data_IF_922869911090
#
_entry.id   IF_922869911090
#
_cell.length_a   1.000
_cell.length_b   1.000
_cell.length_c   1.000
_cell.angle_alpha   90.00
_cell.angle_beta   90.00
_cell.angle_gamma   90.00
#
_symmetry.space_group_name_H-M   'P 1'
#
loop_
_entity.id
_entity.type
_entity.pdbx_description
1 polymer ?
#
# COMPACT_ATOMS: atom_id res chain seq x y z
N UNK A 1 -26.24 34.88 -1.33
CA UNK A 1 -25.19 34.25 -0.98
C UNK A 1 -25.19 33.48 -0.62
N UNK A 2 -24.31 32.44 -1.17
CA UNK A 2 -23.13 32.70 -2.41
C UNK A 2 -23.33 31.70 -2.98
N UNK A 3 -23.29 31.81 -5.08
CA UNK A 3 -23.05 30.12 -5.93
C UNK A 3 -21.53 30.23 -6.00
N UNK A 4 -20.60 29.70 -4.50
CA UNK A 4 -19.35 29.45 -4.04
C UNK A 4 -18.75 28.04 -4.59
N UNK A 5 -20.18 26.91 -4.12
CA UNK A 5 -19.70 25.84 -3.88
C UNK A 5 -19.71 25.12 -5.46
N UNK A 6 -19.90 25.72 -6.58
CA UNK A 6 -19.06 25.07 -7.97
C UNK A 6 -17.55 25.46 -8.85
N UNK A 7 -17.89 26.60 -8.17
CA UNK A 7 -16.17 27.26 -8.45
C UNK A 7 -15.07 26.90 -7.65
N UNK A 8 -15.41 26.62 -6.67
CA UNK A 8 -14.35 26.27 -5.49
C UNK A 8 -14.25 24.53 -6.12
N UNK A 9 -15.18 24.01 -6.13
CA UNK A 9 -15.02 22.60 -6.72
C UNK A 9 -14.28 22.19 -8.31
N UNK A 10 -14.85 23.11 -8.60
CA UNK A 10 -14.07 22.76 -10.59
C UNK A 10 -12.27 23.38 -10.40
N UNK A 11 -12.29 24.33 -9.49
CA UNK A 11 -10.54 24.86 -9.07
C UNK A 11 -9.93 23.91 -8.51
N UNK A 12 -10.68 23.00 -7.45
CA UNK A 12 -10.46 22.01 -6.63
C UNK A 12 -9.51 20.94 -7.41
N UNK A 13 -10.17 20.58 -8.56
CA UNK A 13 -9.61 19.23 -8.94
C UNK A 13 -8.35 19.22 -9.68
N UNK A 14 -7.44 20.06 -10.00
CA UNK A 14 -6.22 20.07 -10.60
C UNK A 14 -5.19 21.41 -10.33
N UNK A 15 -5.79 22.59 -9.91
CA UNK A 15 -5.43 23.53 -9.84
C UNK A 15 -5.09 24.04 -8.63
N UNK A 16 -5.70 23.73 -7.40
CA UNK A 16 -5.68 23.95 -5.60
C UNK A 16 -5.34 23.01 -5.24
N UNK A 17 -4.95 21.92 -6.08
CA UNK A 17 -4.20 20.76 -4.80
C UNK A 17 -2.33 21.28 -5.03
N UNK A 18 -1.96 21.91 -6.10
CA UNK A 18 -1.17 22.34 -6.20
C UNK A 18 -0.62 23.71 -5.19
N UNK A 19 -1.29 24.34 -5.24
CA UNK A 19 -0.97 25.10 -4.36
C UNK A 19 -1.33 25.80 -2.86
N UNK A 20 -2.57 24.22 -2.51
CA UNK A 20 -2.22 23.83 -1.45
C UNK A 20 -1.11 22.66 -0.59
N UNK A 21 -0.47 22.33 -1.67
CA UNK A 21 0.58 21.62 -1.15
C UNK A 21 1.68 22.59 -1.42
N UNK A 22 1.86 23.38 -1.71
CA UNK A 22 2.84 24.85 -1.41
C UNK A 22 2.64 25.26 -0.10
N UNK A 23 1.28 25.86 0.07
CA UNK A 23 1.37 26.31 0.98
C UNK A 23 1.30 25.43 2.44
N UNK A 24 0.82 23.70 2.24
CA UNK A 24 1.22 22.90 3.56
C UNK A 24 3.50 22.66 3.76
N UNK A 25 3.41 22.63 2.93
CA UNK A 25 5.17 22.74 2.69
C UNK A 25 5.48 23.63 3.44
N UNK A 26 5.10 25.14 2.91
CA UNK A 26 5.27 26.36 3.75
C UNK A 26 5.00 26.23 5.68
N UNK A 27 4.05 25.35 5.43
CA UNK A 27 3.72 25.38 6.92
C UNK A 27 4.77 24.12 7.52
N UNK A 28 4.77 23.40 6.80
CA UNK A 28 5.58 22.08 7.01
C UNK A 28 7.33 23.04 7.62
N UNK A 29 7.51 23.92 7.01
CA UNK A 29 8.75 24.23 7.19
C UNK A 29 9.01 25.06 8.42
N UNK A 30 8.13 25.46 8.79
CA UNK A 30 7.98 25.97 10.74
C UNK A 30 7.57 24.72 11.04
N UNK A 31 6.77 23.68 11.08
CA UNK A 31 6.79 22.74 11.97
C UNK A 31 7.02 21.24 11.07
N UNK A 32 8.42 21.27 10.74
CA UNK A 32 8.57 19.66 10.27
C UNK A 32 7.93 18.73 10.39
N UNK A 33 7.59 18.34 11.86
CA UNK A 33 6.64 17.38 11.96
C UNK A 33 5.54 17.18 12.54
N UNK A 34 4.93 18.21 12.32
CA UNK A 34 3.28 18.12 12.85
C UNK A 34 2.61 17.52 12.06
N UNK A 35 2.04 16.57 13.08
CA UNK A 35 1.95 15.35 12.34
C UNK A 35 0.39 15.18 11.59
N UNK A 36 -0.55 16.72 11.88
CA UNK A 36 -1.53 16.57 10.91
C UNK A 36 -1.78 17.54 9.83
N UNK A 37 -0.41 18.01 9.56
CA UNK A 37 0.13 18.87 8.18
C UNK A 37 0.80 17.85 7.04
N UNK A 38 1.54 16.57 7.89
CA UNK A 38 2.23 16.00 7.27
C UNK A 38 0.88 15.00 6.35
N UNK A 39 -0.08 14.88 7.30
CA UNK A 39 -1.12 13.52 6.88
C UNK A 39 -2.03 14.97 5.64
N UNK A 40 -2.17 16.16 5.98
CA UNK A 40 -2.90 16.77 4.86
C UNK A 40 -2.53 16.81 3.54
N UNK A 41 -0.51 17.26 3.73
CA UNK A 41 0.07 17.06 2.24
C UNK A 41 0.17 15.59 1.97
N UNK A 42 0.11 14.45 2.59
CA UNK A 42 -0.10 13.22 2.29
C UNK A 42 -1.68 13.45 1.09
N UNK A 43 -2.58 13.61 1.77
CA UNK A 43 -3.84 13.40 0.80
C UNK A 43 -3.83 14.86 -0.30
N UNK A 44 -3.34 16.05 -0.56
CA UNK A 44 -3.04 16.88 -1.17
C UNK A 44 -2.49 15.88 -2.78
N UNK A 45 -0.77 15.05 -2.17
CA UNK A 45 -0.27 14.21 -2.93
C UNK A 45 -0.87 13.53 -3.51
N UNK A 46 -1.86 12.33 -2.92
CA UNK A 46 -2.53 11.30 -3.23
C UNK A 46 -3.84 12.22 -4.18
N UNK A 47 -4.15 13.09 -4.01
CA UNK A 47 -5.32 14.01 -5.69
C UNK A 47 -4.15 14.63 -6.80
N UNK A 48 -3.41 14.68 -6.34
CA UNK A 48 -2.57 15.00 -7.54
C UNK A 48 -1.74 13.77 -8.40
N UNK A 49 -1.87 12.75 -8.29
CA UNK A 49 -1.44 11.48 -8.43
C UNK A 49 -0.51 10.65 -7.69
N UNK A 50 0.46 11.65 -6.89
CA UNK A 50 2.08 11.45 -6.17
C UNK A 50 1.65 9.96 -4.89
N UNK A 51 1.23 8.91 -5.37
CA UNK A 51 0.94 8.02 -4.47
C UNK A 51 1.86 7.87 -3.70
N UNK A 52 3.12 7.94 -4.04
CA UNK A 52 4.54 7.19 -3.49
C UNK A 52 4.67 8.37 -2.37
N UNK A 53 4.63 9.49 -2.74
CA UNK A 53 4.67 11.10 -1.98
C UNK A 53 4.09 10.85 -0.61
N UNK A 54 2.40 10.36 -1.28
CA UNK A 54 1.38 10.45 -0.47
C UNK A 54 1.54 9.45 0.80
N UNK A 55 1.94 8.22 0.51
CA UNK A 55 2.54 7.00 1.23
C UNK A 55 3.77 7.29 2.23
N UNK A 56 4.56 8.50 1.69
CA UNK A 56 5.71 8.32 2.61
C UNK A 56 5.47 9.53 3.80
N UNK A 57 4.64 10.30 2.86
CA UNK A 57 4.06 11.63 4.34
C UNK A 57 3.05 11.19 5.46
N UNK A 58 2.26 9.93 4.52
CA UNK A 58 1.17 9.26 5.57
C UNK A 58 2.26 8.56 6.79
N UNK A 59 3.08 7.89 6.26
CA UNK A 59 3.92 7.17 6.99
C UNK A 59 4.78 7.81 8.12
N UNK A 60 5.44 9.16 7.50
CA UNK A 60 5.36 10.25 8.89
C UNK A 60 4.61 10.61 9.43
N UNK A 61 3.57 11.14 9.28
CA UNK A 61 2.49 11.91 10.17
C UNK A 61 1.64 10.24 10.70
N UNK A 62 1.63 9.08 10.63
CA UNK A 62 1.47 8.00 12.19
C UNK A 62 2.41 7.99 12.55
N UNK A 63 3.98 8.06 12.17
CA UNK A 63 5.10 8.16 13.45
C UNK A 63 5.18 9.44 14.05
N UNK A 64 4.52 10.58 13.70
CA UNK A 64 4.29 12.26 14.79
C UNK A 64 3.13 11.78 15.52
N UNK A 65 2.15 11.17 15.16
CA UNK A 65 0.41 11.23 15.48
C UNK A 65 0.37 10.56 16.42
N UNK A 66 1.18 9.70 17.42
CA UNK A 66 1.15 9.66 18.37
C UNK A 66 -0.03 8.92 19.06
N UNK A 67 -0.88 9.82 19.63
CA UNK A 67 -2.54 9.47 20.71
C UNK A 67 -3.48 10.45 19.58
N UNK A 68 -3.57 10.66 18.23
CA UNK A 68 -4.41 11.27 17.19
C UNK A 68 -5.09 9.91 16.81
N UNK A 69 -5.57 9.37 17.29
CA UNK A 69 -6.44 8.51 16.41
C UNK A 69 -6.93 8.71 15.17
N UNK A 70 -7.43 9.97 14.98
CA UNK A 70 -8.44 10.54 13.54
C UNK A 70 -6.74 10.80 12.52
N UNK A 71 -5.83 11.26 13.07
CA UNK A 71 -4.75 11.67 12.20
C UNK A 71 -4.20 9.87 11.70
N UNK A 72 -4.00 9.22 12.46
CA UNK A 72 -3.51 7.94 12.44
C UNK A 72 -4.45 7.04 11.36
N UNK A 73 -5.90 6.86 11.33
CA UNK A 73 -7.15 6.52 10.83
C UNK A 73 -6.75 7.20 9.16
N UNK A 74 -6.54 8.42 8.83
CA UNK A 74 -6.62 8.90 7.76
C UNK A 74 -5.48 8.52 7.13
N UNK A 75 -4.34 8.77 7.78
CA UNK A 75 -2.67 8.08 7.62
C UNK A 75 -3.30 6.92 6.80
N UNK A 76 -3.31 5.73 7.74
CA UNK A 76 -3.25 4.45 7.34
C UNK A 76 -4.54 4.26 6.21
N UNK A 77 -5.77 5.14 5.84
CA UNK A 77 -6.34 4.54 4.98
C UNK A 77 -5.83 5.43 3.83
N UNK A 78 -4.84 6.67 3.70
CA UNK A 78 -3.93 7.34 2.43
C UNK A 78 -3.34 6.22 1.73
N UNK A 79 -2.60 5.53 2.92
CA UNK A 79 -1.19 3.97 2.38
C UNK A 79 -2.10 3.63 1.84
N UNK A 80 -3.26 3.16 2.46
CA UNK A 80 -3.63 1.89 1.98
C UNK A 80 -4.41 2.66 -0.07
N UNK A 81 -5.10 3.64 -0.02
CA UNK A 81 -5.55 4.18 -1.22
C UNK A 81 -4.35 4.30 -2.04
N UNK A 82 -3.27 4.50 -1.37
CA UNK A 82 -2.23 4.96 -2.58
C UNK A 82 -1.17 3.43 -3.07
N UNK A 83 -1.32 2.23 -2.08
CA UNK A 83 -1.53 1.29 -2.31
C UNK A 83 -1.89 0.57 -3.83
N UNK A 84 -3.19 0.88 -3.60
CA UNK A 84 -4.31 0.23 -4.26
C UNK A 84 -4.00 1.17 -5.80
N UNK A 85 -3.27 2.14 -5.84
CA UNK A 85 -3.30 2.78 -7.19
C UNK A 85 -2.21 2.67 -8.00
N UNK A 86 -0.84 1.70 -6.89
CA UNK A 86 0.36 1.39 -7.49
C UNK A 86 0.03 0.11 -7.82
N UNK A 87 -0.69 -0.63 -7.54
CA UNK A 87 -1.30 -1.86 -7.49
C UNK A 87 -0.54 -3.18 -6.59
N UNK A 88 -0.47 -2.78 -5.53
CA UNK A 88 0.35 -3.10 -4.10
C UNK A 88 -1.38 -3.48 -3.47
N UNK A 89 -1.63 -4.61 -4.06
CA UNK A 89 -3.26 -5.05 -3.06
C UNK A 89 -3.71 -5.39 -2.03
N UNK A 90 -1.98 -6.38 -2.13
CA UNK A 90 -2.11 -7.12 -0.84
C UNK A 90 -1.75 -6.14 0.45
N UNK A 91 -0.85 -4.88 0.64
CA UNK A 91 -0.38 -3.93 1.08
C UNK A 91 -1.13 -2.97 1.47
N UNK A 92 -2.46 -2.72 0.32
CA UNK A 92 -3.60 -1.85 0.78
C UNK A 92 -4.31 -2.37 1.51
N UNK A 93 -4.79 -3.90 1.48
CA UNK A 93 -5.65 -4.63 2.52
C UNK A 93 -5.35 -4.74 4.00
N UNK A 94 -4.13 -4.85 3.81
CA UNK A 94 -3.03 -4.71 5.20
C UNK A 94 -3.55 -3.53 6.15
N UNK A 95 -3.26 -2.18 5.69
CA UNK A 95 -3.32 -0.74 5.81
C UNK A 95 -4.66 -0.54 5.89
N UNK A 96 -5.45 -0.70 4.80
CA UNK A 96 -7.11 -0.42 5.14
C UNK A 96 -7.45 -1.64 6.61
N UNK A 97 -7.22 -2.34 7.20
CA UNK A 97 -7.34 -3.35 8.12
C UNK A 97 -7.15 -2.35 9.11
N UNK A 98 -5.97 -2.29 8.60
CA UNK A 98 -5.02 -0.69 10.37
C UNK A 98 -6.11 0.28 10.62
N UNK A 99 -5.95 1.10 8.96
CA UNK A 99 -7.34 1.94 9.47
C UNK A 99 -8.54 2.01 9.91
N UNK A 100 -9.57 1.02 9.45
CA UNK A 100 -10.72 0.19 10.44
C UNK A 100 -10.35 0.11 11.96
N UNK A 101 -9.20 -0.48 12.48
CA UNK A 101 -9.42 -0.38 14.16
C UNK A 101 -9.33 0.79 14.89
N UNK A 102 -8.88 2.13 14.13
CA UNK A 102 -8.84 3.60 14.62
C UNK A 102 -10.35 4.03 14.40
N UNK A 103 -11.07 3.93 13.48
CA UNK A 103 -12.45 4.17 13.10
C UNK A 103 -13.14 3.83 14.61
N UNK A 104 -12.89 2.56 15.29
CA UNK A 104 -13.81 2.59 16.13
C UNK A 104 -13.95 2.73 17.57
N UNK A 105 -13.30 4.06 17.95
CA UNK A 105 -13.59 4.68 18.91
C UNK A 105 -12.81 4.40 20.22
N UNK A 106 -12.56 3.25 20.55
CA UNK A 106 -11.86 2.63 21.86
C UNK A 106 -11.34 1.59 22.15
N UNK A 107 -10.34 1.15 20.95
CA UNK A 107 -9.34 0.12 21.64
C UNK A 107 -8.21 0.15 20.57
N UNK A 108 -7.25 0.55 20.89
CA UNK A 108 -5.55 0.74 20.53
C UNK A 108 -5.17 -1.03 19.83
N UNK A 109 -5.00 -1.24 18.56
CA UNK A 109 -3.73 -1.66 18.34
C UNK A 109 -3.03 -1.14 18.11
N UNK A 110 -1.86 -2.18 19.01
CA UNK A 110 -0.34 -1.12 19.11
C UNK A 110 -0.14 -1.37 17.61
N UNK A 111 1.27 0.03 17.32
CA UNK A 111 1.42 0.28 15.90
C UNK A 111 2.22 -0.96 15.38
N UNK A 112 2.16 -1.45 14.41
CA UNK A 112 3.24 -2.56 13.83
C UNK A 112 4.47 -1.84 14.03
N UNK A 113 5.02 -2.21 15.21
CA UNK A 113 6.60 -2.38 15.31
C UNK A 113 7.12 -3.09 14.64
N UNK A 114 8.43 -3.07 13.57
CA UNK A 114 9.15 -3.65 12.91
C UNK A 114 8.71 -5.05 12.76
N UNK A 115 8.71 -5.66 11.57
CA UNK A 115 8.93 -7.12 10.87
C UNK A 115 7.57 -7.84 11.02
N UNK A 116 7.01 -7.95 10.13
CA UNK A 116 7.52 -9.30 9.37
C UNK A 116 7.20 -8.92 7.54
N UNK A 117 7.82 -9.32 6.95
CA UNK A 117 7.84 -9.71 5.50
C UNK A 117 7.16 -11.14 5.69
N UNK A 118 6.02 -10.96 5.07
CA UNK A 118 4.93 -12.02 4.82
C UNK A 118 5.74 -12.46 3.95
N UNK A 119 6.12 -14.28 3.12
CA UNK A 119 6.72 -13.97 2.22
C UNK A 119 5.37 -14.54 1.04
N UNK A 120 5.47 -13.23 0.09
CA UNK A 120 4.71 -13.11 -1.46
C UNK A 120 4.44 -15.23 -1.77
N UNK A 121 3.62 -15.94 -0.69
CA UNK A 121 2.89 -16.70 -1.97
C UNK A 121 2.74 -16.60 -3.71
N UNK A 122 2.59 -17.57 -4.36
CA UNK A 122 2.52 -17.61 -5.69
C UNK A 122 1.09 -17.40 -5.64
N UNK A 123 0.31 -16.52 -5.49
CA UNK A 123 -1.26 -16.37 -6.00
C UNK A 123 -1.82 -16.87 -7.67
N UNK A 124 -1.70 -17.74 -8.41
CA UNK A 124 -2.06 -17.85 -9.20
C UNK A 124 -2.99 -16.78 -9.63
N UNK A 125 -2.51 -16.59 -11.00
CA UNK A 125 -2.97 -16.80 -11.95
C UNK A 125 -4.43 -16.59 -12.72
N UNK A 126 -4.94 -15.97 -13.60
CA UNK A 126 -6.20 -15.90 -14.15
C UNK A 126 -6.44 -16.75 -15.14
N UNK A 127 -7.34 -17.50 -15.20
CA UNK A 127 -7.80 -18.88 -16.36
C UNK A 127 -8.89 -19.22 -15.85
N UNK A 128 -10.57 -19.08 -16.72
CA UNK A 128 -11.42 -19.22 -16.81
C UNK A 128 -10.91 -20.00 -18.23
N UNK A 129 -11.54 -21.90 -17.90
CA UNK A 129 -10.69 -22.69 -18.90
C UNK A 129 -11.81 -23.96 -18.40
N UNK A 130 -12.58 -24.38 -19.33
CA UNK A 130 -14.07 -25.85 -19.13
C UNK A 130 -13.22 -26.97 -18.01
N UNK A 131 -14.14 -27.66 -17.92
CA UNK A 131 -14.22 -28.87 -17.29
C UNK A 131 -14.16 -30.12 -18.74
N UNK A 132 -13.16 -30.48 -18.56
CA UNK A 132 -13.05 -32.00 -19.35
C UNK A 132 -12.34 -32.99 -18.72
N UNK A 133 -12.47 -34.24 -19.38
CA UNK A 133 -12.72 -35.46 -18.24
C UNK A 133 -11.60 -36.52 -18.22
N UNK A 134 -11.18 -36.99 -16.60
CA UNK A 134 -10.89 -38.63 -16.89
C UNK A 134 -9.56 -38.72 -17.42
N UNK A 135 -8.80 -39.61 -16.67
CA UNK A 135 -7.75 -40.48 -16.64
C UNK A 135 -7.14 -41.02 -15.54
N UNK A 136 -7.24 -42.29 -15.07
CA UNK A 136 -6.67 -42.66 -14.53
C UNK A 136 -5.48 -43.57 -14.72
N UNK A 137 -4.37 -43.50 -14.38
CA UNK A 137 -3.64 -44.72 -13.63
C UNK A 137 -1.93 -44.12 -13.93
N UNK A 138 -1.00 -44.46 -13.00
CA UNK A 138 -0.14 -45.51 -13.71
C UNK A 138 0.13 -46.23 -12.82
N UNK A 139 0.06 -47.68 -13.62
CA UNK A 139 0.69 -49.20 -13.61
C UNK A 139 2.17 -48.76 -13.42
N UNK A 140 3.18 -49.24 -12.65
CA UNK A 140 4.26 -49.47 -12.86
C UNK A 140 5.45 -50.25 -13.36
N UNK A 141 6.50 -49.46 -13.69
CA UNK A 141 7.13 -49.62 -14.52
C UNK A 141 8.83 -49.28 -14.57
N UNK A 142 9.52 -50.66 -13.71
CA UNK A 142 10.77 -50.93 -14.39
C UNK A 142 11.92 -49.65 -13.88
N UNK A 143 12.83 -51.31 -13.27
CA UNK A 143 14.24 -50.42 -12.68
C UNK A 143 15.13 -50.76 -13.58
N UNK A 144 16.44 -50.32 -13.39
CA UNK A 144 17.82 -50.33 -13.80
C UNK A 144 18.87 -49.79 -14.34
N UNK A 145 19.80 -49.64 -15.42
CA UNK A 145 20.81 -49.92 -13.49
C UNK A 145 21.79 -48.38 -13.76
N UNK A 146 22.90 -48.33 -12.85
CA UNK A 146 23.95 -47.53 -13.05
C UNK A 146 25.13 -48.07 -13.73
N UNK A 147 25.96 -47.14 -13.85
CA UNK A 147 27.41 -47.03 -14.29
C UNK A 147 27.77 -46.58 -15.46
N UNK A 148 29.29 -45.77 -15.64
CA UNK A 148 29.97 -44.96 -15.06
C UNK A 148 31.02 -44.50 -15.48
N UNK A 149 32.04 -43.84 -14.54
CA UNK A 149 33.44 -43.27 -15.10
C UNK A 149 33.90 -42.18 -15.81
N UNK A 150 34.22 -41.40 -15.06
CA UNK A 150 35.57 -40.65 -15.13
C UNK A 150 36.37 -40.59 -16.31
N UNK A 151 36.58 -39.11 -16.91
CA UNK A 151 38.17 -38.36 -17.62
C UNK A 151 37.79 -37.65 -17.14
N UNK A 152 39.56 -37.17 -16.67
CA UNK A 152 40.07 -36.11 -15.92
C UNK A 152 41.14 -35.53 -17.23
N UNK A 153 41.26 -33.53 -17.17
CA UNK A 153 42.31 -33.15 -17.10
C UNK A 153 41.93 -32.34 -18.37
N UNK A 154 41.85 -30.75 -18.11
CA UNK A 154 42.33 -30.13 -19.29
C UNK A 154 43.58 -28.98 -18.50
N UNK A 155 44.21 -29.83 -19.82
CA UNK A 155 45.01 -28.55 -19.96
C UNK A 155 46.38 -28.65 -21.25
#
# INVERSE_FOLDING_TARGET
>A
MSGLSRQAREAYEAGNYHSAAESLESALEQEPDHPVLLQKLAAVRYQLGDFQRSENLAQRAISRGGNNNDVLRESWWLIAASRMQVGDTQGAQQAAQTASRYESGGQMPSPPGGGQQQPAGPGQGGGMGAPGPAQQAPFGGQQQPPSPQMAPGSF
#
